data_IF_773293418048
#
_entry.id   IF_773293418048
#
_cell.length_a   1.000
_cell.length_b   1.000
_cell.length_c   1.000
_cell.angle_alpha   90.00
_cell.angle_beta   90.00
_cell.angle_gamma   90.00
#
_symmetry.space_group_name_H-M   'P 1'
#
loop_
_entity.id
_entity.type
_entity.pdbx_description
1 polymer ?
#
# COMPACT_ATOMS: atom_id res chain seq x y z
N UNK A 1 -13.68 -5.70 -9.51
CA UNK A 1 -12.59 -5.43 -9.69
C UNK A 1 -12.30 -4.92 -8.08
N UNK A 2 -11.49 -5.05 -7.38
CA UNK A 2 -10.89 -5.13 -6.02
C UNK A 2 -10.55 -3.72 -6.35
N UNK A 3 -11.19 -3.21 -5.02
CA UNK A 3 -11.04 -1.28 -4.73
C UNK A 3 -10.16 -1.11 -3.20
N UNK A 4 -9.55 -0.46 -3.27
CA UNK A 4 -8.94 0.16 -2.15
C UNK A 4 -9.87 -0.19 -0.81
N UNK A 5 -8.97 -0.43 0.26
CA UNK A 5 -9.64 -0.83 1.83
C UNK A 5 -10.59 0.55 1.88
N UNK A 6 -9.13 1.61 1.67
CA UNK A 6 -9.19 3.04 1.97
C UNK A 6 -9.15 3.66 1.04
N UNK A 7 -9.96 5.16 0.73
CA UNK A 7 -9.62 5.79 -0.36
C UNK A 7 -9.33 7.58 0.30
N UNK A 8 -8.47 8.44 -0.21
CA UNK A 8 -8.70 9.29 0.45
C UNK A 8 -8.00 10.13 1.79
N UNK A 9 -7.45 9.34 2.15
CA UNK A 9 -7.32 8.83 4.02
C UNK A 9 -5.58 9.00 3.90
N UNK A 10 -5.36 9.44 5.06
CA UNK A 10 -3.24 8.93 5.43
C UNK A 10 -3.60 8.27 6.89
N UNK A 11 -2.47 7.66 6.87
CA UNK A 11 -2.07 6.89 7.81
C UNK A 11 -0.59 7.35 8.89
N UNK A 12 -1.34 8.24 9.72
CA UNK A 12 0.09 8.50 10.72
C UNK A 12 0.25 8.36 11.70
N UNK A 13 -0.29 6.97 12.22
CA UNK A 13 0.22 6.26 13.46
C UNK A 13 -0.14 4.88 13.50
N UNK A 14 0.44 3.97 13.98
CA UNK A 14 -0.10 2.36 14.15
C UNK A 14 -1.28 2.40 14.70
N UNK A 15 -1.68 3.18 15.72
CA UNK A 15 -3.25 3.37 15.94
C UNK A 15 -3.89 3.50 14.61
N UNK A 16 -4.06 4.33 14.10
CA UNK A 16 -4.77 4.35 12.44
C UNK A 16 -4.52 2.79 12.10
N UNK A 17 -3.46 2.43 11.91
CA UNK A 17 -3.18 1.05 11.24
C UNK A 17 -4.10 0.03 11.82
N UNK A 18 -4.16 -0.09 13.39
CA UNK A 18 -5.30 -0.78 13.68
C UNK A 18 -6.32 -1.02 13.92
N UNK A 19 -6.90 0.21 13.59
CA UNK A 19 -8.88 0.99 13.41
C UNK A 19 -8.86 0.26 12.17
N UNK A 20 -8.10 0.39 11.12
CA UNK A 20 -8.45 -0.11 9.97
C UNK A 20 -8.15 -1.92 9.61
N UNK A 21 -7.58 -2.52 10.27
CA UNK A 21 -7.05 -4.09 10.49
C UNK A 21 -8.53 -4.23 11.60
N UNK A 22 -8.92 -3.57 12.11
CA UNK A 22 -9.95 -4.23 12.83
C UNK A 22 -11.25 -3.98 12.04
N UNK A 23 -11.77 -2.76 11.33
CA UNK A 23 -12.49 -2.37 10.57
C UNK A 23 -12.55 -3.80 9.34
N UNK A 24 -11.18 -4.33 8.74
CA UNK A 24 -11.26 -5.76 7.96
C UNK A 24 -11.42 -7.10 8.57
N UNK A 25 -11.14 -7.19 10.13
CA UNK A 25 -11.86 -8.19 10.47
C UNK A 25 -13.28 -8.35 11.01
N UNK A 26 -13.47 -7.11 10.95
CA UNK A 26 -14.79 -6.96 11.30
C UNK A 26 -16.09 -6.83 9.32
N UNK A 27 -14.92 -7.25 8.62
CA UNK A 27 -15.97 -7.05 7.07
C UNK A 27 -16.38 -6.08 6.44
N UNK A 28 -15.99 -4.83 7.60
CA UNK A 28 -16.91 -3.42 7.12
C UNK A 28 -15.57 -3.00 5.95
N UNK A 29 -14.72 -3.41 5.76
CA UNK A 29 -13.84 -2.52 4.73
C UNK A 29 -12.87 -4.12 3.97
N UNK A 30 -12.92 -3.97 2.61
CA UNK A 30 -12.40 -5.04 1.98
C UNK A 30 -11.18 -5.35 2.05
N UNK A 31 -10.73 -6.96 2.25
CA UNK A 31 -9.68 -7.69 2.33
C UNK A 31 -9.34 -7.83 0.77
N UNK A 32 -7.52 -7.65 0.53
CA UNK A 32 -7.21 -7.73 -1.02
C UNK A 32 -6.76 -9.33 -0.95
N UNK A 33 -7.64 -10.16 -1.38
CA UNK A 33 -7.73 -11.39 -1.74
C UNK A 33 -6.74 -11.84 -2.84
N UNK A 34 -6.38 -11.48 -4.28
CA UNK A 34 -5.45 -11.40 -5.27
C UNK A 34 -4.50 -10.49 -5.42
N UNK A 35 -3.42 -10.48 -6.11
CA UNK A 35 -2.80 -9.36 -7.09
C UNK A 35 -3.60 -8.82 -7.49
N UNK A 36 -3.54 -7.68 -7.53
CA UNK A 36 -3.91 -6.44 -8.62
C UNK A 36 -4.08 -6.86 -9.92
N UNK A 37 -4.77 -6.55 -10.61
CA UNK A 37 -4.43 -6.60 -12.23
C UNK A 37 -4.25 -5.58 -12.70
N UNK A 38 -3.45 -5.04 -14.06
CA UNK A 38 -3.41 -3.74 -14.67
C UNK A 38 -4.12 -2.77 -14.45
N UNK A 39 -5.76 -2.88 -14.60
CA UNK A 39 -6.57 -1.83 -14.21
C UNK A 39 -6.31 -1.29 -13.07
N UNK A 40 -6.70 -2.08 -11.86
CA UNK A 40 -6.55 -2.05 -10.80
C UNK A 40 -5.21 -1.24 -9.83
N UNK A 41 -4.00 -1.69 -10.80
CA UNK A 41 -2.61 -1.32 -10.42
C UNK A 41 -2.57 0.47 -11.06
N UNK A 42 -3.05 0.44 -12.22
CA UNK A 42 -3.26 2.01 -13.01
C UNK A 42 -4.24 3.22 -12.16
N UNK A 43 -5.33 2.64 -11.10
CA UNK A 43 -5.58 3.44 -10.18
C UNK A 43 -5.31 3.59 -9.00
N UNK A 44 -3.88 2.94 -8.65
CA UNK A 44 -3.19 3.57 -7.47
C UNK A 44 -2.90 4.80 -7.40
N UNK A 45 -3.45 5.91 -6.51
CA UNK A 45 -3.57 7.27 -6.40
C UNK A 45 -3.15 7.37 -4.76
N UNK A 46 -2.18 8.69 -4.20
CA UNK A 46 -2.52 9.44 -3.38
C UNK A 46 -3.85 9.27 -2.58
N UNK A 47 -3.66 8.40 -1.39
CA UNK A 47 -4.57 8.45 -0.44
C UNK A 47 -5.40 6.82 -0.43
N UNK A 48 -5.23 6.30 -1.60
CA UNK A 48 -5.67 4.38 -1.37
C UNK A 48 -4.72 3.64 -0.32
N UNK A 49 -5.37 3.03 0.58
CA UNK A 49 -4.78 1.79 1.13
C UNK A 49 -5.79 0.44 1.15
N UNK A 50 -4.78 -0.12 1.15
CA UNK A 50 -4.87 -1.80 0.78
C UNK A 50 -3.86 -2.52 2.10
N UNK A 51 -5.12 -2.95 2.58
CA UNK A 51 -4.78 -4.52 3.49
C UNK A 51 -4.94 -5.93 2.63
N UNK A 52 -4.10 -6.46 3.04
CA UNK A 52 -3.82 -8.07 2.18
C UNK A 52 -3.50 -8.77 3.26
N UNK A 53 -3.72 -10.17 3.63
CA UNK A 53 -3.25 -11.16 4.20
C UNK A 53 -2.04 -11.88 3.19
N UNK A 54 -0.72 -12.31 4.06
CA UNK A 54 0.41 -12.89 3.67
C UNK A 54 0.04 -14.37 3.86
N UNK A 55 0.06 -15.03 2.67
CA UNK A 55 0.04 -16.60 2.56
C UNK A 55 1.05 -17.10 3.42
N UNK A 56 0.47 -18.39 4.06
CA UNK A 56 1.03 -18.57 5.20
C UNK A 56 0.90 -20.14 5.35
N UNK A 57 2.01 -20.91 5.26
CA UNK A 57 1.93 -22.41 5.55
C UNK A 57 0.52 -23.13 5.64
N UNK A 58 0.00 -22.82 6.89
CA UNK A 58 -1.94 -23.07 7.09
C UNK A 58 -2.30 -22.74 6.10
N UNK A 59 -2.04 -21.60 5.12
CA UNK A 59 -3.03 -21.28 4.37
C UNK A 59 -2.67 -22.12 2.91
N UNK A 60 -2.20 -22.54 2.60
CA UNK A 60 -1.34 -23.53 1.26
C UNK A 60 -2.19 -23.95 0.74
N UNK A 61 -2.81 -24.79 2.19
CA UNK A 61 -4.40 -26.28 1.52
C UNK A 61 -5.35 -25.16 0.76
N UNK A 62 -5.68 -23.77 0.73
CA UNK A 62 -6.30 -23.44 -0.42
C UNK A 62 -5.71 -22.29 -1.38
N UNK A 63 -4.99 -22.42 -1.36
CA UNK A 63 -3.44 -21.75 -2.40
C UNK A 63 -3.98 -20.13 -2.41
N UNK A 64 -4.66 -19.75 -1.63
CA UNK A 64 -5.67 -18.34 -1.60
C UNK A 64 -4.39 -17.82 -0.96
N UNK A 65 -4.08 -16.20 -0.72
CA UNK A 65 -3.05 -14.98 -0.73
C UNK A 65 -1.83 -14.36 -1.48
N UNK A 66 -1.70 -13.58 -0.75
CA UNK A 66 -0.41 -13.00 -1.77
C UNK A 66 0.94 -13.23 -0.69
N UNK A 67 2.07 -13.65 -1.45
CA UNK A 67 3.74 -13.51 -0.72
C UNK A 67 4.36 -11.71 -0.48
N UNK A 68 3.64 -10.95 -1.47
CA UNK A 68 4.27 -9.73 -1.48
C UNK A 68 3.48 -8.84 -2.20
N UNK A 69 3.26 -7.42 -2.08
CA UNK A 69 2.54 -6.37 -2.47
C UNK A 69 3.98 -6.31 -3.90
N UNK A 70 2.79 -6.50 -4.94
CA UNK A 70 3.30 -5.33 -6.00
C UNK A 70 2.38 -4.81 -6.77
N UNK A 71 3.00 -3.41 -7.08
CA UNK A 71 2.28 -2.28 -7.81
C UNK A 71 2.35 -1.97 -8.79
N UNK A 72 3.59 -2.33 -9.37
CA UNK A 72 4.04 -2.03 -10.74
C UNK A 72 5.08 -1.31 -10.89
N UNK A 73 5.22 -0.32 -9.91
CA UNK A 73 6.18 0.88 -9.65
C UNK A 73 7.51 0.65 -8.91
N UNK A 74 8.23 1.73 -9.70
CA UNK A 74 9.73 1.57 -9.41
C UNK A 74 9.55 2.06 -7.85
N UNK A 75 10.63 1.42 -7.08
CA UNK A 75 10.70 1.88 -5.47
C UNK A 75 11.93 1.98 -5.24
N UNK A 76 12.65 3.42 -4.66
CA UNK A 76 13.82 3.20 -3.53
C UNK A 76 13.86 2.40 -2.73
N UNK A 77 14.98 2.19 -1.99
CA UNK A 77 15.33 1.64 -0.58
C UNK A 77 14.39 1.90 0.35
N UNK A 78 13.79 1.11 1.00
CA UNK A 78 13.02 1.25 2.17
C UNK A 78 13.83 2.18 3.36
N UNK A 79 13.23 2.68 3.89
CA UNK A 79 13.50 3.66 5.20
C UNK A 79 12.46 2.80 5.98
N UNK A 80 13.08 3.08 7.35
CA UNK A 80 12.34 2.14 8.37
C UNK A 80 12.02 4.37 9.35
N UNK A 81 11.04 4.38 9.60
CA UNK A 81 10.54 5.31 10.83
C UNK A 81 9.36 5.03 11.50
N UNK A 82 9.82 4.77 12.98
CA UNK A 82 9.02 3.92 13.90
C UNK A 82 8.61 2.54 13.56
N UNK A 83 7.60 1.88 13.24
CA UNK A 83 6.68 1.13 12.88
C UNK A 83 6.86 0.66 11.68
N UNK A 84 7.05 1.86 10.66
CA UNK A 84 6.16 1.99 9.00
C UNK A 84 7.91 1.58 8.32
N UNK A 85 7.89 0.95 7.40
CA UNK A 85 8.64 1.30 6.16
C UNK A 85 8.02 2.41 4.76
N UNK A 86 9.20 3.08 4.55
CA UNK A 86 8.40 3.86 4.04
C UNK A 86 9.38 3.65 2.24
N UNK A 87 9.10 4.27 1.45
CA UNK A 87 9.36 3.86 -0.03
C UNK A 87 9.50 5.29 -0.86
N UNK A 88 10.05 5.87 -1.58
CA UNK A 88 10.31 6.70 -2.52
C UNK A 88 9.70 6.38 -4.12
N UNK A 89 8.82 6.71 -4.60
CA UNK A 89 8.75 6.44 -5.83
C UNK A 89 10.30 6.70 -7.27
N UNK A 90 10.36 6.02 -8.09
CA UNK A 90 11.69 6.16 -9.10
C UNK A 90 11.33 7.03 -10.19
N UNK A 91 11.50 7.50 -11.13
CA UNK A 91 11.08 8.18 -11.92
C UNK A 91 11.20 7.22 -13.29
N UNK A 92 10.13 6.70 -13.67
CA UNK A 92 10.28 6.13 -14.88
C UNK A 92 11.02 6.48 -16.33
N UNK A 93 12.21 6.00 -16.14
CA UNK A 93 13.36 6.74 -17.09
C UNK A 93 12.44 5.57 -18.21
N UNK A 94 12.50 6.39 -19.26
CA UNK A 94 11.60 6.34 -20.58
C UNK A 94 12.56 4.99 -21.62
N UNK A 95 14.15 5.22 -21.11
CA UNK A 95 15.44 4.53 -22.06
C UNK A 95 15.66 2.97 -20.89
N UNK A 96 14.80 2.96 -20.13
CA UNK A 96 15.53 1.61 -19.49
C UNK A 96 14.62 0.31 -20.23
N UNK A 97 14.11 0.34 -21.19
CA UNK A 97 14.01 -0.72 -22.34
C UNK A 97 15.15 -1.15 -23.15
N UNK A 98 15.89 -2.42 -22.78
CA UNK A 98 16.63 -2.85 -23.57
C UNK A 98 16.41 -3.32 -25.09
N UNK A 99 15.17 -3.82 -25.32
CA UNK A 99 14.56 -3.73 -26.52
C UNK A 99 14.18 -2.88 -27.79
N UNK A 100 13.95 -1.73 -27.16
CA UNK A 100 14.12 -0.65 -27.72
C UNK A 100 15.03 0.06 -28.77
N UNK A 101 15.00 -0.99 -30.02
CA UNK A 101 15.87 -0.28 -31.21
C UNK A 101 15.29 0.79 -31.92
N UNK A 102 15.38 2.43 -30.97
CA UNK A 102 14.41 3.61 -30.66
C UNK A 102 14.59 4.22 -32.72
N UNK A 103 13.50 4.94 -32.49
CA UNK A 103 13.13 5.18 -34.07
C UNK A 103 13.99 6.95 -33.65
N UNK A 104 14.55 7.46 -34.86
CA UNK A 104 14.95 8.81 -34.74
C UNK A 104 14.73 9.36 -34.02
N UNK A 105 13.21 9.60 -33.53
CA UNK A 105 12.36 10.59 -33.53
C UNK A 105 13.03 10.55 -31.49
N UNK A 106 13.04 9.48 -31.10
CA UNK A 106 13.48 9.56 -29.54
C UNK A 106 14.40 9.85 -28.81
N UNK A 107 15.56 9.83 -29.85
CA UNK A 107 17.17 10.17 -29.20
C UNK A 107 16.81 12.06 -29.90
N UNK A 108 15.72 12.59 -30.49
CA UNK A 108 15.61 13.70 -30.37
C UNK A 108 14.63 14.81 -28.99
N UNK A 109 14.16 13.94 -28.24
CA UNK A 109 13.46 14.06 -27.12
C UNK A 109 14.48 14.00 -26.32
N UNK A 110 15.66 13.60 -26.02
CA UNK A 110 16.96 13.13 -25.27
C UNK A 110 17.85 14.38 -25.01
N UNK A 111 17.73 15.10 -25.90
CA UNK A 111 18.64 16.26 -26.53
C UNK A 111 17.94 17.80 -25.64
N UNK A 112 16.66 17.53 -25.01
CA UNK A 112 16.41 18.58 -24.64
C UNK A 112 15.24 18.24 -23.08
N UNK A 113 16.54 17.83 -22.16
CA UNK A 113 15.83 17.61 -20.70
C UNK A 113 15.07 19.26 -20.39
N UNK A 114 14.02 19.31 -20.43
CA UNK A 114 13.40 20.41 -19.74
C UNK A 114 13.53 20.64 -18.86
N UNK A 115 14.36 21.38 -17.79
CA UNK A 115 14.63 21.50 -16.47
C UNK A 115 12.99 22.11 -16.06
N UNK A 116 12.14 22.20 -16.12
CA UNK A 116 10.86 22.51 -15.51
C UNK A 116 10.09 20.69 -15.17
N UNK A 117 10.46 20.24 -15.84
CA UNK A 117 10.25 18.46 -15.13
C UNK A 117 10.59 18.13 -13.98
N UNK A 118 11.81 18.31 -14.01
CA UNK A 118 12.15 17.87 -12.81
C UNK A 118 11.75 18.57 -11.29
N UNK A 119 11.02 19.98 -11.57
CA UNK A 119 10.77 20.30 -9.94
C UNK A 119 9.38 20.06 -9.92
N UNK A 120 8.51 20.05 -10.80
CA UNK A 120 7.18 19.61 -10.59
C UNK A 120 6.84 18.14 -10.51
N UNK A 121 7.45 17.16 -11.49
CA UNK A 121 7.57 15.80 -10.77
C UNK A 121 8.23 15.31 -9.67
N UNK A 122 9.07 16.00 -8.46
CA UNK A 122 8.59 15.31 -7.11
C UNK A 122 7.94 15.62 -6.12
N UNK A 123 6.97 16.58 -6.60
CA UNK A 123 5.88 17.03 -5.81
C UNK A 123 4.78 15.65 -5.91
N UNK A 124 4.94 15.30 -6.96
CA UNK A 124 3.83 14.22 -7.35
C UNK A 124 4.06 12.70 -6.73
N UNK A 125 5.27 12.62 -6.66
CA UNK A 125 5.96 11.25 -6.05
C UNK A 125 5.32 10.72 -5.06
N UNK A 126 4.69 9.25 -5.42
CA UNK A 126 4.17 8.53 -4.56
C UNK A 126 5.35 8.18 -3.35
N UNK A 127 4.73 8.36 -2.11
CA UNK A 127 5.59 7.92 -1.14
C UNK A 127 4.61 6.20 -0.56
N UNK A 128 5.18 5.22 -0.57
CA UNK A 128 4.47 3.93 -0.29
C UNK A 128 4.79 4.16 1.15
N UNK A 129 3.99 3.63 1.90
CA UNK A 129 4.51 3.31 3.48
C UNK A 129 3.16 1.94 3.88
N UNK A 130 4.21 1.40 4.43
CA UNK A 130 4.06 0.20 4.58
C UNK A 130 4.40 -0.33 6.04
N UNK A 131 3.10 -0.90 6.85
CA UNK A 131 2.71 -1.95 7.98
C UNK A 131 2.23 -3.03 8.06
N UNK A 132 3.49 -4.29 9.10
CA UNK A 132 2.33 -5.55 9.20
C UNK A 132 2.26 -5.70 10.76
N UNK A 133 1.34 -6.81 10.65
CA UNK A 133 0.68 -7.50 12.30
C UNK A 133 0.91 -8.74 11.89
N UNK A 134 0.81 -9.58 13.36
CA UNK A 134 0.52 -10.66 13.00
C UNK A 134 -0.84 -10.79 13.96
N UNK A 135 -1.77 -11.49 13.26
CA UNK A 135 -3.76 -11.07 13.60
C UNK A 135 -3.92 -12.64 14.37
N UNK A 136 -4.61 -12.09 15.45
CA UNK A 136 -4.86 -13.75 16.52
C UNK A 136 -6.49 -12.76 16.61
N UNK A 137 -7.09 -13.07 16.18
CA UNK A 137 -8.97 -13.29 16.04
C UNK A 137 -9.49 -14.31 16.44
N UNK A 138 -10.94 -14.01 18.04
CA UNK A 138 -11.03 -14.94 18.16
C UNK A 138 -11.02 -16.45 17.84
N UNK A 139 -12.04 -16.46 16.19
CA UNK A 139 -12.46 -17.50 15.95
C UNK A 139 -10.99 -18.42 15.10
N UNK A 140 -9.85 -17.76 14.93
CA UNK A 140 -8.41 -17.89 14.73
C UNK A 140 -7.92 -18.67 15.51
N UNK A 141 -8.00 -18.42 16.56
CA UNK A 141 -7.58 -18.72 18.13
C UNK A 141 -7.96 -20.40 18.44
N UNK A 142 -9.61 -20.17 18.80
CA UNK A 142 -9.81 -21.36 18.65
C UNK A 142 -9.44 -22.67 17.97
N UNK A 143 -8.72 -22.25 16.53
CA UNK A 143 -8.09 -23.24 15.67
C UNK A 143 -6.81 -23.31 15.44
N UNK A 144 -6.08 -22.47 16.19
CA UNK A 144 -4.39 -22.69 16.48
C UNK A 144 -4.23 -21.53 14.83
N UNK A 145 -4.77 -21.24 14.17
CA UNK A 145 -4.29 -20.19 13.12
C UNK A 145 -3.93 -19.02 13.50
N UNK A 146 -2.82 -18.47 12.67
CA UNK A 146 -1.79 -17.71 12.82
C UNK A 146 -1.85 -16.92 11.70
N UNK A 147 -2.52 -15.61 11.39
CA UNK A 147 -2.33 -15.09 10.66
C UNK A 147 -1.23 -13.87 10.20
N UNK A 148 -0.57 -13.22 9.31
CA UNK A 148 -0.05 -11.91 9.16
C UNK A 148 -0.51 -11.38 8.13
N UNK A 149 -1.11 -9.78 8.56
CA UNK A 149 -1.94 -8.78 7.83
C UNK A 149 -0.55 -7.56 7.71
N UNK A 150 -1.01 -7.24 6.33
CA UNK A 150 -0.16 -6.18 5.34
C UNK A 150 -0.92 -5.02 5.27
N UNK A 151 -0.54 -3.37 5.76
CA UNK A 151 -0.92 -2.61 5.25
C UNK A 151 -0.39 -1.51 4.32
N UNK A 152 -0.46 -1.57 3.07
CA UNK A 152 -0.02 -0.77 1.95
C UNK A 152 -0.62 0.73 1.67
N UNK A 153 -0.30 1.71 2.01
CA UNK A 153 -0.27 2.97 1.81
C UNK A 153 0.12 3.92 0.77
N UNK A 154 -0.78 5.05 0.19
CA UNK A 154 0.09 5.37 -0.70
C UNK A 154 -0.49 7.35 -0.34
N UNK A 155 0.73 8.25 -0.74
CA UNK A 155 0.51 8.91 -0.96
C UNK A 155 1.67 10.41 -1.47
N UNK A 156 1.11 11.51 -1.66
CA UNK A 156 2.46 12.40 -1.96
C UNK A 156 2.35 13.84 -1.18
N UNK A 157 3.76 14.02 -0.78
CA UNK A 157 3.74 15.66 -0.17
C UNK A 157 2.67 16.54 -0.76
N UNK A 158 2.42 16.86 -1.98
CA UNK A 158 1.55 17.88 -2.30
C UNK A 158 0.15 17.36 -1.57
N UNK A 159 -0.41 16.33 -1.62
CA UNK A 159 -1.65 15.78 -1.19
C UNK A 159 -1.78 15.34 0.12
N UNK A 160 -1.20 15.16 0.90
CA UNK A 160 -0.70 15.13 2.02
C UNK A 160 -1.79 15.48 3.25
N UNK A 161 -1.54 16.68 3.08
CA UNK A 161 -2.79 18.06 4.15
C UNK A 161 -4.35 17.84 3.04
N UNK A 162 -4.61 17.16 2.35
CA UNK A 162 -5.98 17.28 1.86
C UNK A 162 -6.55 15.85 2.01
N UNK A 163 -5.65 14.91 2.12
CA UNK A 163 -6.51 13.72 2.73
C UNK A 163 -6.78 13.38 4.52
N UNK A 164 -8.11 12.40 4.44
CA UNK A 164 -8.81 12.55 5.19
C UNK A 164 -7.81 11.60 6.82
N UNK A 165 -8.22 11.49 7.86
CA UNK A 165 -7.65 11.06 8.95
C UNK A 165 -8.48 9.92 9.28
N UNK A 166 -8.21 8.54 10.05
CA UNK A 166 -9.17 7.64 10.23
C UNK A 166 -10.51 8.29 11.41
N UNK A 167 -9.67 8.99 11.71
CA UNK A 167 -10.56 9.99 13.22
C UNK A 167 -11.91 10.44 12.31
N UNK A 168 -12.09 11.02 11.08
CA UNK A 168 -12.83 11.27 10.38
C UNK A 168 -13.90 10.45 9.80
N UNK A 169 -13.41 9.49 10.25
CA UNK A 169 -14.41 8.17 9.35
C UNK A 169 -15.17 7.46 10.05
N UNK A 170 -16.46 7.53 10.01
CA UNK A 170 -17.56 6.59 10.65
C UNK A 170 -17.77 5.00 10.79
N UNK A 171 -17.44 4.28 11.35
CA UNK A 171 -17.37 2.94 11.87
C UNK A 171 -16.33 2.51 11.46
N UNK A 172 -15.02 3.29 11.70
CA UNK A 172 -13.94 3.20 11.86
C UNK A 172 -12.74 3.52 12.99
N UNK A 173 -12.72 5.14 13.04
CA UNK A 173 -11.80 4.91 13.35
C UNK A 173 -12.65 5.60 15.30
N UNK A 174 -13.82 5.52 15.27
CA UNK A 174 -14.84 5.78 16.22
C UNK A 174 -14.99 4.30 17.19
N UNK A 175 -14.53 3.38 16.61
CA UNK A 175 -14.53 2.04 16.72
C UNK A 175 -13.44 1.64 18.01
N UNK A 176 -13.94 1.11 18.94
CA UNK A 176 -12.60 1.05 19.65
C UNK A 176 -12.08 -0.84 19.67
N UNK A 177 -10.76 -0.63 18.97
CA UNK A 177 -10.01 -1.78 18.56
C UNK A 177 -10.02 -2.85 19.78
N UNK A 178 -10.15 -4.04 19.76
CA UNK A 178 -9.94 -4.96 20.86
C UNK A 178 -8.73 -5.18 21.20
N UNK A 179 -8.22 -5.22 22.50
CA UNK A 179 -6.90 -5.61 23.09
C UNK A 179 -6.26 -7.14 22.49
N UNK A 180 -4.97 -7.12 22.23
CA UNK A 180 -4.10 -8.59 21.86
C UNK A 180 -4.79 -9.14 20.62
N UNK A 181 -5.51 -8.40 19.36
CA UNK A 181 -5.83 -8.79 18.33
C UNK A 181 -4.72 -8.46 17.15
N UNK A 182 -3.71 -7.84 17.44
CA UNK A 182 -3.06 -7.30 16.22
C UNK A 182 -2.03 -6.72 17.27
N UNK A 183 -0.63 -7.62 16.43
CA UNK A 183 0.87 -6.97 17.08
C UNK A 183 1.55 -6.74 15.67
N UNK A 184 2.42 -6.29 16.21
CA UNK A 184 3.70 -5.70 15.29
C UNK A 184 4.25 -7.23 14.69
N UNK A 185 4.30 -7.22 13.64
CA UNK A 185 5.06 -8.00 12.89
C UNK A 185 6.19 -8.05 12.70
N UNK A 186 7.07 -7.06 13.03
CA UNK A 186 8.47 -6.57 13.09
C UNK A 186 9.09 -6.99 14.08
#
# INVERSE_FOLDING_TARGET
MQQPSLQNVRIRSTRDALHIFHAVAKNTLPLITRRLDAEERRAITPGNVYVWEERSANSEATGLGMERWTDGMGWGPSRVRDEFLFYQQKECDVNDDPGSSGTPWAQMISMYPSSRSRATGDSERLIKQTYSVRVSLPDDRARGITRKWHLTAYFSQQKLDQLNTIDDMPGVGDVPVPDGWFRSAR
#
